data_IF_233880659333
#
_entry.id   IF_233880659333
#
_cell.length_a   1.000
_cell.length_b   1.000
_cell.length_c   1.000
_cell.angle_alpha   90.00
_cell.angle_beta   90.00
_cell.angle_gamma   90.00
#
_symmetry.space_group_name_H-M   'P 1'
#
loop_
_entity.id
_entity.type
_entity.pdbx_description
1 polymer ?
#
# COMPACT_ATOMS: atom_id res chain seq x y z
N UNK A 1 -13.52 -15.02 19.54
CA UNK A 1 -14.31 -15.36 18.39
C UNK A 1 -13.03 -15.52 17.15
N UNK A 2 -12.90 -16.69 16.54
CA UNK A 2 -11.81 -16.34 15.26
C UNK A 2 -12.99 -15.20 14.41
N UNK A 3 -11.74 -14.39 13.58
CA UNK A 3 -12.33 -13.30 12.47
C UNK A 3 -13.00 -13.96 11.43
N UNK A 4 -14.50 -13.70 10.93
CA UNK A 4 -15.44 -14.07 10.06
C UNK A 4 -14.19 -14.25 8.70
N UNK A 5 -13.88 -12.87 8.26
CA UNK A 5 -12.82 -13.02 7.64
C UNK A 5 -11.33 -13.29 8.06
N UNK A 6 -10.33 -13.80 7.36
CA UNK A 6 -9.12 -13.90 7.67
C UNK A 6 -8.33 -12.73 7.47
N UNK A 7 -7.98 -12.30 8.37
CA UNK A 7 -6.55 -10.98 8.71
C UNK A 7 -5.43 -11.62 7.28
N UNK A 8 -4.95 -10.16 6.92
CA UNK A 8 -3.74 -10.19 5.70
C UNK A 8 -2.85 -9.25 6.57
N UNK A 9 -1.71 -9.44 6.44
CA UNK A 9 -0.49 -8.78 6.33
C UNK A 9 -0.16 -8.87 8.49
N UNK A 10 -0.46 -10.30 8.85
CA UNK A 10 -0.19 -10.50 10.30
C UNK A 10 0.70 -11.51 10.39
N UNK A 11 1.07 -12.65 9.71
CA UNK A 11 1.66 -13.59 10.36
C UNK A 11 3.35 -13.17 10.41
N UNK A 12 3.79 -12.22 9.56
CA UNK A 12 5.45 -11.12 10.30
C UNK A 12 4.74 -10.39 10.76
N UNK A 13 5.72 -10.18 12.12
CA UNK A 13 5.91 -9.17 12.87
C UNK A 13 6.35 -7.61 11.61
N UNK A 14 6.21 -6.59 12.29
CA UNK A 14 6.08 -5.54 11.68
C UNK A 14 7.40 -4.93 12.34
N UNK A 15 8.43 -4.14 11.80
CA UNK A 15 9.74 -3.46 11.89
C UNK A 15 9.00 -2.28 13.05
N UNK A 16 9.61 -2.06 14.26
CA UNK A 16 9.91 -1.35 15.63
C UNK A 16 9.78 -0.09 14.89
N UNK A 17 11.01 0.33 14.17
CA UNK A 17 11.36 1.93 13.99
C UNK A 17 11.30 1.78 12.54
N UNK A 18 11.85 3.05 11.90
CA UNK A 18 11.92 3.20 10.58
C UNK A 18 13.49 3.59 10.27
N UNK A 19 13.65 2.81 9.76
CA UNK A 19 15.80 2.68 9.45
C UNK A 19 15.61 3.04 8.33
N UNK A 20 16.97 3.68 8.20
CA UNK A 20 17.47 3.98 6.81
C UNK A 20 17.48 2.44 5.90
N UNK A 21 17.30 2.78 4.21
CA UNK A 21 17.59 1.81 3.86
C UNK A 21 18.99 1.76 3.03
N UNK A 22 20.03 0.63 3.47
CA UNK A 22 21.31 0.70 3.23
C UNK A 22 21.96 1.16 1.93
N UNK A 23 20.97 0.31 0.50
CA UNK A 23 20.98 0.71 -0.74
C UNK A 23 20.63 2.25 -1.12
N UNK A 24 19.55 2.43 -0.73
CA UNK A 24 19.22 4.10 -1.30
C UNK A 24 19.25 5.11 -0.21
N UNK A 25 19.57 4.58 1.19
CA UNK A 25 20.13 5.82 2.00
C UNK A 25 18.54 6.36 2.89
N UNK A 26 17.59 5.96 1.95
CA UNK A 26 16.32 6.73 1.96
C UNK A 26 15.53 5.69 3.23
N UNK A 27 14.09 6.19 4.09
CA UNK A 27 13.73 5.38 4.73
C UNK A 27 13.34 4.36 4.22
N UNK A 28 13.24 2.93 4.70
CA UNK A 28 13.12 1.71 4.25
C UNK A 28 11.28 1.71 3.75
N UNK A 29 11.16 1.37 2.66
CA UNK A 29 9.93 0.71 2.00
C UNK A 29 9.94 2.16 1.26
N UNK A 30 10.19 3.38 1.11
CA UNK A 30 10.19 4.56 0.55
C UNK A 30 10.28 4.46 -0.95
N UNK A 31 11.30 3.87 -1.10
CA UNK A 31 11.90 3.27 -2.76
C UNK A 31 11.42 2.17 -3.44
N UNK A 32 9.89 1.66 -2.64
CA UNK A 32 9.41 0.57 -2.51
C UNK A 32 9.23 0.46 -4.70
N UNK A 33 9.60 -0.45 -5.23
CA UNK A 33 9.16 -1.08 -6.59
C UNK A 33 11.09 -0.69 -7.42
N UNK A 34 11.45 0.19 -6.90
CA UNK A 34 12.42 0.73 -7.52
C UNK A 34 13.54 0.59 -6.83
N UNK A 35 13.67 0.35 -5.42
CA UNK A 35 14.93 -0.17 -5.27
C UNK A 35 13.97 -1.68 -4.07
N UNK A 36 14.71 -2.34 -4.59
CA UNK A 36 14.68 -3.98 -4.18
C UNK A 36 14.67 -3.89 -2.55
N UNK A 37 16.04 -3.72 -2.05
CA UNK A 37 16.00 -3.41 -0.35
C UNK A 37 14.75 -2.86 0.23
N UNK A 38 14.07 -1.73 -0.58
CA UNK A 38 13.12 -1.22 -0.22
C UNK A 38 11.51 -2.29 -0.53
N UNK A 39 11.77 -2.97 -0.90
CA UNK A 39 10.60 -3.79 -1.84
C UNK A 39 10.52 -4.80 -0.63
N UNK A 40 11.81 -5.92 -0.44
CA UNK A 40 11.61 -6.82 0.18
C UNK A 40 10.47 -6.78 1.68
N UNK A 41 10.51 -5.95 2.86
CA UNK A 41 10.55 -6.12 3.73
C UNK A 41 8.60 -5.59 3.36
N UNK A 42 8.31 -5.20 2.42
CA UNK A 42 6.91 -4.75 1.99
C UNK A 42 6.11 -5.91 2.06
N UNK A 43 7.35 -6.79 0.48
CA UNK A 43 6.69 -8.04 -0.20
C UNK A 43 6.59 -9.10 0.93
N UNK A 44 7.71 -8.90 1.33
CA UNK A 44 7.43 -10.01 2.97
C UNK A 44 6.20 -10.11 3.41
N UNK A 45 5.17 -9.00 4.14
CA UNK A 45 4.14 -9.19 4.39
C UNK A 45 2.93 -9.59 3.84
N UNK A 46 2.90 -9.53 2.31
CA UNK A 46 2.28 -10.46 1.72
C UNK A 46 2.20 -11.73 1.33
N UNK A 47 3.71 -12.21 0.98
CA UNK A 47 4.26 -13.45 0.76
C UNK A 47 4.33 -14.17 1.83
N UNK A 48 4.58 -13.84 3.24
CA UNK A 48 4.20 -14.76 4.07
C UNK A 48 2.89 -15.35 4.35
N UNK A 49 1.48 -14.55 3.85
CA UNK A 49 0.55 -15.16 3.14
C UNK A 49 0.19 -16.04 2.67
N UNK A 50 0.74 -15.33 1.39
CA UNK A 50 0.66 -16.69 0.08
C UNK A 50 1.54 -17.87 0.45
N UNK A 51 2.61 -17.81 0.98
CA UNK A 51 2.91 -19.21 1.69
C UNK A 51 2.52 -19.96 2.16
N UNK A 52 1.44 -19.13 3.35
CA UNK A 52 1.09 -19.99 3.99
C UNK A 52 0.02 -21.18 3.50
N UNK A 53 -0.60 -20.71 1.74
CA UNK A 53 -1.27 -21.55 0.97
C UNK A 53 -0.88 -22.72 0.51
N UNK A 54 -1.63 -23.90 0.62
CA UNK A 54 -1.15 -25.25 -0.18
C UNK A 54 -0.64 -24.41 -1.73
N UNK A 55 0.45 -25.22 -2.14
CA UNK A 55 1.16 -25.04 -3.36
C UNK A 55 0.39 -25.72 -4.71
N UNK A 56 -0.15 -24.75 -5.21
CA UNK A 56 -0.60 -25.77 -6.79
C UNK A 56 -0.13 -24.59 -8.12
N UNK A 57 -0.21 -24.68 -8.65
CA UNK A 57 0.33 -23.69 -10.42
C UNK A 57 -0.86 -23.03 -10.93
N UNK A 58 -2.21 -23.26 -10.34
CA UNK A 58 -3.56 -22.87 -10.54
C UNK A 58 -3.78 -21.64 -9.79
N UNK A 59 -3.16 -22.10 -8.34
CA UNK A 59 -3.47 -21.21 -6.93
C UNK A 59 -3.61 -19.50 -7.48
N UNK A 60 -2.92 -18.67 -8.36
CA UNK A 60 -3.55 -17.38 -8.73
C UNK A 60 -4.66 -17.18 -9.06
N UNK A 61 -5.32 -17.74 -10.12
CA UNK A 61 -6.24 -18.27 -10.54
C UNK A 61 -7.24 -18.35 -9.87
N UNK A 62 -7.00 -19.46 -9.07
CA UNK A 62 -7.92 -19.82 -7.66
C UNK A 62 -8.35 -18.62 -6.59
N UNK A 63 -7.37 -18.06 -6.28
CA UNK A 63 -7.62 -16.94 -5.51
C UNK A 63 -8.48 -16.15 -5.77
N UNK A 64 -8.08 -15.54 -7.22
CA UNK A 64 -8.87 -14.68 -7.49
C UNK A 64 -10.70 -14.80 -8.18
N UNK A 65 -10.69 -16.04 -8.30
CA UNK A 65 -12.34 -16.61 -8.30
C UNK A 65 -12.51 -17.14 -7.32
N UNK A 66 -12.07 -16.83 -6.07
CA UNK A 66 -13.02 -17.28 -5.42
C UNK A 66 -13.47 -16.47 -4.27
N UNK A 67 -14.79 -16.25 -3.34
CA UNK A 67 -15.56 -15.56 -2.64
C UNK A 67 -14.79 -14.59 -2.10
N UNK A 68 -15.35 -13.24 -1.60
CA UNK A 68 -14.49 -12.19 -1.41
C UNK A 68 -14.57 -13.03 0.35
N UNK A 69 -13.81 -13.10 1.03
CA UNK A 69 -13.32 -13.63 2.27
C UNK A 69 -12.80 -14.64 2.66
N UNK A 70 -12.73 -16.14 1.24
CA UNK A 70 -12.38 -16.92 1.23
C UNK A 70 -10.83 -16.99 1.68
N UNK A 71 -10.10 -15.96 1.24
CA UNK A 71 -8.52 -15.64 1.77
C UNK A 71 -8.22 -14.66 2.04
N UNK A 72 -6.86 -14.42 2.74
CA UNK A 72 -6.72 -12.93 3.20
C UNK A 72 -6.87 -11.94 2.20
N UNK A 73 -6.61 -11.01 2.24
CA UNK A 73 -6.59 -9.70 1.25
C UNK A 73 -5.69 -9.43 0.76
N UNK A 74 -4.51 -9.75 1.78
CA UNK A 74 -2.74 -9.71 0.78
C UNK A 74 -2.73 -11.22 -0.20
N UNK A 75 -3.16 -12.46 -0.29
CA UNK A 75 -3.36 -13.51 -1.10
C UNK A 75 -3.69 -13.15 -2.37
N UNK A 76 -4.90 -12.18 -2.25
CA UNK A 76 -5.41 -11.71 -3.27
C UNK A 76 -4.98 -10.65 -3.88
N UNK A 77 -4.30 -9.66 -3.18
CA UNK A 77 -3.61 -8.67 -3.73
C UNK A 77 -2.29 -9.42 -4.31
N UNK A 78 -1.62 -10.16 -3.65
CA UNK A 78 -0.19 -11.06 -4.39
C UNK A 78 -0.71 -12.14 -5.36
N UNK A 79 -2.19 -12.63 -6.17
CA UNK A 79 -2.25 -13.09 -6.72
C UNK A 79 -2.75 -12.12 -8.31
N UNK A 80 -2.75 -11.18 -8.14
CA UNK A 80 -2.98 -10.31 -9.34
C UNK A 80 -1.77 -9.29 -9.58
N UNK A 81 -0.51 -9.90 -8.94
CA UNK A 81 0.77 -9.69 -9.04
C UNK A 81 1.29 -10.80 -9.76
N UNK A 82 0.92 -11.95 -9.39
CA UNK A 82 1.51 -12.99 -10.34
C UNK A 82 0.64 -13.21 -11.85
N UNK A 83 -0.35 -12.54 -11.99
CA UNK A 83 -1.09 -12.75 -12.95
C UNK A 83 -1.28 -11.74 -14.10
N UNK A 84 -0.55 -11.89 -15.54
CA UNK A 84 -0.60 -10.55 -16.40
C UNK A 84 -2.24 -10.63 -17.24
N UNK A 85 -2.38 -9.48 -17.10
CA UNK A 85 -3.51 -8.70 -17.85
C UNK A 85 -3.38 -9.62 -18.72
N UNK A 86 -4.73 -9.82 -19.34
CA UNK A 86 -5.15 -10.72 -20.69
C UNK A 86 -4.65 -9.74 -21.57
N UNK A 87 -5.80 -8.69 -21.61
CA UNK A 87 -6.05 -7.59 -22.69
C UNK A 87 -4.16 -6.83 -22.76
N UNK A 88 -3.80 -5.66 -21.80
CA UNK A 88 -2.64 -5.28 -21.59
C UNK A 88 -1.29 -5.82 -21.45
N UNK A 89 -1.23 -6.63 -21.10
CA UNK A 89 0.21 -7.82 -20.31
C UNK A 89 0.55 -7.28 -19.32
N UNK A 90 0.58 -6.15 -18.60
CA UNK A 90 0.87 -5.73 -17.42
C UNK A 90 0.76 -6.80 -16.10
N UNK A 91 1.14 -6.39 -15.43
CA UNK A 91 0.39 -6.98 -13.66
C UNK A 91 -1.36 -6.86 -14.04
N UNK A 92 -2.09 -7.48 -13.41
CA UNK A 92 -2.95 -7.25 -13.30
C UNK A 92 -3.54 -6.18 -12.41
N UNK A 93 -4.57 -4.99 -12.47
CA UNK A 93 -4.85 -4.04 -11.80
C UNK A 93 -3.73 -2.69 -12.15
N UNK A 94 -2.43 -2.89 -12.61
CA UNK A 94 -1.94 -2.27 -13.22
C UNK A 94 -1.35 -1.02 -14.59
N UNK A 95 -2.24 -1.58 -15.39
CA UNK A 95 -2.23 -1.37 -16.73
C UNK A 95 -2.72 -0.53 -17.66
N UNK A 96 -2.01 1.03 -18.14
CA UNK A 96 -2.93 2.45 -18.25
C UNK A 96 -4.22 2.22 -18.75
N UNK A 97 -5.14 2.98 -18.38
CA UNK A 97 -6.43 3.00 -19.03
C UNK A 97 -7.08 1.70 -19.57
N UNK A 98 -6.53 0.67 -19.01
CA UNK A 98 -6.94 -1.07 -19.25
C UNK A 98 -8.64 -1.02 -18.61
N UNK A 99 -9.82 -1.67 -19.19
CA UNK A 99 -11.15 -1.69 -18.60
C UNK A 99 -11.00 -3.04 -17.65
N UNK A 100 -10.07 -3.59 -18.47
CA UNK A 100 -10.00 -5.28 -17.78
C UNK A 100 -8.48 -4.50 -16.32
N UNK A 101 -7.78 -3.99 -16.28
CA UNK A 101 -7.38 -3.69 -15.21
C UNK A 101 -8.31 -3.13 -13.71
N UNK A 102 -8.85 -1.97 -15.00
CA UNK A 102 -9.58 -1.45 -13.94
C UNK A 102 -10.91 -2.28 -12.95
N UNK A 103 -11.45 -3.34 -14.13
CA UNK A 103 -12.49 -4.18 -13.42
C UNK A 103 -11.74 -4.80 -12.19
N UNK A 104 -10.37 -5.39 -12.76
CA UNK A 104 -9.92 -5.84 -11.64
C UNK A 104 -9.50 -5.53 -10.75
N UNK A 105 -9.03 -4.20 -10.96
CA UNK A 105 -9.11 -3.42 -9.39
C UNK A 105 -9.92 -2.98 -8.36
N UNK A 106 -11.47 -3.05 -9.02
CA UNK A 106 -12.45 -2.74 -8.29
C UNK A 106 -12.89 -3.93 -7.56
N UNK A 107 -12.32 -4.84 -8.32
CA UNK A 107 -13.03 -5.91 -7.41
C UNK A 107 -11.72 -6.30 -6.37
N UNK A 108 -10.74 -5.60 -6.42
CA UNK A 108 -9.96 -6.57 -5.15
C UNK A 108 -10.28 -5.35 -4.21
N UNK A 109 -11.45 -4.40 -4.05
CA UNK A 109 -11.58 -3.54 -3.15
C UNK A 109 -12.86 -4.24 -1.98
N UNK A 110 -13.42 -4.65 -3.25
CA UNK A 110 -14.75 -5.70 -2.87
C UNK A 110 -14.71 -6.18 -1.18
N UNK A 111 -13.54 -6.67 -0.85
CA UNK A 111 -13.38 -6.86 0.78
C UNK A 111 -13.62 -6.22 1.87
N UNK A 112 -13.34 -4.29 1.21
CA UNK A 112 -13.47 -3.42 2.32
C UNK A 112 -14.90 -3.06 2.54
N UNK A 113 -15.89 -3.48 1.44
CA UNK A 113 -17.23 -3.11 1.54
C UNK A 113 -17.81 -4.17 2.19
N UNK A 114 -17.31 -5.61 2.25
CA UNK A 114 -18.19 -6.77 2.49
C UNK A 114 -17.28 -6.97 3.57
N UNK A 115 -16.39 -7.02 4.20
CA UNK A 115 -15.96 -7.37 5.55
C UNK A 115 -16.27 -6.36 6.97
N UNK A 116 -16.87 -7.34 7.55
CA UNK A 116 -17.30 -6.60 9.20
C UNK A 116 -16.48 -5.78 9.46
N UNK A 117 -16.59 -4.78 10.45
CA UNK A 117 -16.11 -4.10 11.18
C UNK A 117 -14.95 -5.15 12.15
N UNK A 118 -13.40 -4.40 12.20
CA UNK A 118 -12.47 -5.13 12.78
C UNK A 118 -12.01 -5.99 11.64
N UNK A 119 -12.77 -6.83 10.46
CA UNK A 119 -11.59 -7.70 10.04
C UNK A 119 -10.55 -7.29 9.35
N UNK A 120 -10.35 -5.79 9.07
CA UNK A 120 -8.79 -4.69 8.87
C UNK A 120 -8.72 -4.06 9.71
N UNK A 121 -7.21 -4.00 9.99
CA UNK A 121 -7.66 -2.62 11.07
C UNK A 121 -6.78 -1.37 10.05
N UNK A 122 -6.86 0.05 10.09
CA UNK A 122 -6.94 1.50 9.46
C UNK A 122 -5.54 1.35 9.01
N UNK A 123 -4.71 0.72 9.73
CA UNK A 123 -2.75 0.59 9.24
C UNK A 123 -2.51 -0.20 8.16
N UNK A 124 -3.82 -1.66 8.06
CA UNK A 124 -3.69 -2.62 6.81
C UNK A 124 -4.41 -2.27 6.08
N UNK A 125 -5.64 -1.46 5.90
CA UNK A 125 -6.13 -0.68 5.11
C UNK A 125 -5.21 0.62 4.14
N UNK A 126 -4.30 1.33 4.93
CA UNK A 126 -3.62 1.81 4.40
C UNK A 126 -2.25 1.51 3.51
N UNK A 127 -1.58 0.68 4.25
CA UNK A 127 -0.40 0.01 3.94
C UNK A 127 -1.06 -0.80 2.25
N UNK A 128 -2.19 -1.57 2.36
CA UNK A 128 -3.00 -1.76 0.82
C UNK A 128 -2.75 -0.87 0.16
N UNK A 129 -3.23 0.44 0.41
CA UNK A 129 -3.88 1.50 -0.17
C UNK A 129 -2.59 1.97 -1.02
N UNK A 130 -1.34 2.25 0.13
CA UNK A 130 0.16 2.43 -0.73
C UNK A 130 0.51 1.58 -1.55
N UNK A 131 0.94 0.25 -1.07
CA UNK A 131 1.18 -0.86 -2.56
C UNK A 131 0.50 -0.66 -3.32
N UNK A 132 -0.87 -0.78 -3.22
CA UNK A 132 -1.76 -0.49 -4.70
C UNK A 132 -1.51 0.43 -5.57
N UNK A 133 -1.16 1.75 -4.95
CA UNK A 133 -1.13 3.14 -5.79
C UNK A 133 0.16 2.82 -6.16
N UNK A 134 1.25 2.49 -5.20
CA UNK A 134 2.76 2.42 -5.92
C UNK A 134 2.84 1.39 -6.86
N UNK A 135 2.38 0.52 -6.86
CA UNK A 135 1.97 -0.72 -7.92
C UNK A 135 1.51 0.21 -9.50
N UNK A 136 0.39 0.70 -9.18
CA UNK A 136 -0.42 1.10 -10.08
C UNK A 136 0.24 2.72 -10.74
N UNK A 137 1.49 3.20 -10.11
CA UNK A 137 2.23 4.03 -10.34
C UNK A 137 1.62 5.10 -11.42
N UNK A 138 2.13 4.61 -12.73
CA UNK A 138 1.65 5.06 -14.22
C UNK A 138 0.19 5.90 -14.74
N UNK A 139 0.02 5.74 -13.91
CA UNK A 139 -1.79 5.78 -13.65
C UNK A 139 -2.23 7.03 -12.67
N UNK A 140 -1.40 7.26 -11.63
CA UNK A 140 -1.93 8.29 -10.73
C UNK A 140 -0.98 9.81 -11.04
N UNK A 141 -1.00 10.48 -9.81
CA UNK A 141 -0.55 12.24 -10.18
C UNK A 141 0.30 11.84 -9.33
N UNK A 142 1.90 12.22 -9.65
CA UNK A 142 2.51 12.57 -8.84
C UNK A 142 2.43 13.18 -7.28
N UNK A 143 2.03 13.73 -7.48
CA UNK A 143 1.80 13.98 -5.60
C UNK A 143 0.96 12.72 -4.71
N UNK A 144 0.47 11.73 -5.26
CA UNK A 144 -0.43 10.85 -4.91
C UNK A 144 1.00 9.81 -4.62
N UNK A 145 2.13 9.99 -5.75
CA UNK A 145 2.64 9.09 -5.64
C UNK A 145 3.67 9.19 -4.48
N UNK A 146 4.17 10.43 -4.27
CA UNK A 146 4.73 11.30 -3.56
C UNK A 146 4.28 11.11 -2.15
N UNK A 147 3.03 11.26 -1.84
CA UNK A 147 2.42 10.97 -0.85
C UNK A 147 2.72 9.28 0.00
N UNK A 148 2.18 8.55 -0.87
CA UNK A 148 2.48 6.91 -0.58
C UNK A 148 4.08 6.85 -0.19
N UNK A 149 4.89 7.24 -1.48
CA UNK A 149 6.47 6.83 -0.60
C UNK A 149 6.84 7.70 0.75
N UNK A 150 6.08 9.05 0.47
CA UNK A 150 6.33 9.34 2.07
C UNK A 150 5.97 8.69 3.73
N UNK A 151 4.72 8.27 2.86
CA UNK A 151 4.06 7.45 3.97
C UNK A 151 4.32 5.97 4.51
N UNK A 152 4.66 5.24 3.77
CA UNK A 152 5.17 3.76 3.44
C UNK A 152 5.58 3.39 4.88
N UNK A 153 7.01 4.06 4.72
CA UNK A 153 8.36 3.79 5.69
C UNK A 153 7.11 3.68 7.24
N UNK A 154 6.30 4.89 7.33
CA UNK A 154 5.61 5.11 8.67
C UNK A 154 4.59 3.70 8.86
N UNK A 155 3.59 3.73 8.18
CA UNK A 155 2.64 2.70 8.02
C UNK A 155 3.36 1.27 7.98
N UNK A 156 4.40 0.85 8.00
CA UNK A 156 5.45 -0.49 7.64
C UNK A 156 5.57 -0.35 9.66
N UNK A 157 5.95 0.40 9.89
CA UNK A 157 5.93 0.51 11.58
C UNK A 157 4.74 0.58 12.57
N UNK A 158 3.44 0.54 11.83
CA UNK A 158 1.73 0.72 11.83
C UNK A 158 1.42 2.03 12.64
N UNK A 159 2.21 2.85 12.58
CA UNK A 159 1.91 4.71 12.22
C UNK A 159 0.54 4.66 11.38
N UNK A 160 -0.56 5.37 11.48
CA UNK A 160 -1.42 5.95 10.69
C UNK A 160 -2.00 7.32 10.79
N UNK A 161 -2.01 7.74 9.19
CA UNK A 161 -2.10 9.16 10.05
C UNK A 161 -3.80 9.65 9.72
N UNK A 162 -4.13 10.59 10.77
CA UNK A 162 -5.42 10.98 10.93
C UNK A 162 -5.90 11.64 9.42
N UNK A 163 -7.23 11.42 9.29
CA UNK A 163 -7.86 12.38 8.12
C UNK A 163 -7.12 14.06 7.73
N UNK A 164 -6.89 14.58 9.10
CA UNK A 164 -6.61 15.80 8.93
C UNK A 164 -5.10 15.85 8.38
N UNK A 165 -3.67 15.07 9.36
CA UNK A 165 -2.80 14.77 8.91
C UNK A 165 -2.98 14.78 7.33
N UNK A 166 -3.00 13.72 6.81
CA UNK A 166 -3.27 13.34 5.23
C UNK A 166 -3.45 14.69 4.48
N UNK A 167 -4.87 15.71 4.63
CA UNK A 167 -5.13 16.95 4.30
C UNK A 167 -4.21 18.26 4.39
N UNK A 168 -3.43 17.69 5.45
CA UNK A 168 -2.36 18.70 5.68
C UNK A 168 -0.37 18.53 4.74
N UNK A 169 -0.62 17.39 4.95
CA UNK A 169 0.66 16.66 4.22
C UNK A 169 0.27 16.52 2.50
N UNK A 170 -0.73 16.43 1.94
CA UNK A 170 -0.91 16.47 0.55
C UNK A 170 -0.57 18.43 0.55
N UNK A 171 -1.64 19.03 1.20
CA UNK A 171 -0.99 20.34 0.68
C UNK A 171 0.54 20.47 0.91
N UNK A 172 1.15 20.27 1.71
CA UNK A 172 2.78 20.44 1.61
C UNK A 172 3.56 19.72 0.02
N UNK A 173 2.65 18.92 -0.38
CA UNK A 173 3.84 18.16 -1.54
C UNK A 173 2.88 18.78 -2.55
N UNK A 174 1.36 19.24 -2.61
CA UNK A 174 0.85 20.62 -3.84
C UNK A 174 2.10 21.94 -3.87
N UNK A 175 2.35 21.92 -2.66
CA UNK A 175 3.15 22.99 -2.65
C UNK A 175 4.82 23.24 -3.04
N UNK A 176 5.32 21.79 -3.09
CA UNK A 176 6.53 21.46 -3.42
C UNK A 176 7.54 21.65 -2.27
N UNK A 177 6.81 21.09 -1.42
CA UNK A 177 8.04 21.22 0.09
C UNK A 177 8.05 19.78 0.39
N UNK A 178 8.61 19.59 -0.59
CA UNK A 178 9.41 18.00 -0.57
C UNK A 178 10.19 17.57 0.38
N UNK A 179 11.32 18.07 0.17
CA UNK A 179 12.36 18.13 1.47
C UNK A 179 12.24 18.29 2.62
N UNK A 180 11.52 19.24 3.13
CA UNK A 180 11.13 19.67 4.60
C UNK A 180 10.11 18.34 4.85
N UNK A 181 9.37 17.88 4.02
CA UNK A 181 8.58 16.60 4.13
C UNK A 181 9.46 15.48 4.54
N UNK A 182 10.66 15.20 3.74
CA UNK A 182 11.32 14.09 3.83
C UNK A 182 11.88 14.14 5.04
N UNK A 183 12.52 15.39 5.45
CA UNK A 183 13.32 15.37 7.47
C UNK A 183 12.06 15.31 7.77
N UNK A 184 11.20 15.48 7.91
CA UNK A 184 10.08 15.02 9.27
C UNK A 184 9.80 13.65 9.40
N UNK A 185 9.87 13.78 10.75
CA UNK A 185 10.13 11.91 11.13
C UNK A 185 8.68 11.29 11.33
N UNK A 186 7.35 11.83 11.15
CA UNK A 186 6.23 11.00 11.23
C UNK A 186 5.43 12.05 10.84
N UNK A 187 4.05 11.99 10.54
CA UNK A 187 2.96 12.36 10.34
C UNK A 187 2.60 13.39 10.66
N UNK A 188 2.64 13.58 12.20
CA UNK A 188 2.48 14.55 13.13
C UNK A 188 3.05 15.76 13.17
N UNK A 189 4.78 15.63 12.26
CA UNK A 189 5.81 16.72 12.42
C UNK A 189 5.63 16.88 10.84
N UNK A 190 5.15 16.36 9.99
CA UNK A 190 4.93 16.31 8.34
C UNK A 190 3.69 17.02 8.40
N UNK A 191 2.40 17.20 9.04
CA UNK A 191 1.46 17.99 9.49
C UNK A 191 1.76 19.30 10.11
N UNK A 192 2.41 19.16 11.05
CA UNK A 192 2.72 20.65 12.09
C UNK A 192 3.77 21.64 10.94
N UNK A 193 4.07 21.22 10.30
CA UNK A 193 5.06 21.96 8.89
C UNK A 193 4.68 23.35 9.01
N UNK A 194 5.27 24.84 9.04
CA UNK A 194 4.71 25.83 9.37
C UNK A 194 3.55 26.24 7.95
N UNK A 195 2.50 27.08 8.37
CA UNK A 195 1.25 27.23 6.98
C UNK A 195 1.83 27.80 6.05
N UNK A 196 1.17 28.13 5.57
CA UNK A 196 2.22 28.38 3.76
C UNK A 196 1.55 29.99 3.77
N UNK A 197 2.30 30.76 3.43
CA UNK A 197 2.17 31.97 3.36
C UNK A 197 0.67 32.82 2.85
N UNK A 198 0.32 31.77 2.19
CA UNK A 198 -1.33 32.61 2.05
C UNK A 198 -2.44 32.05 2.47
N UNK A 199 -2.15 31.27 3.42
CA UNK A 199 -3.06 30.20 4.20
C UNK A 199 -3.30 31.38 5.88
N UNK A 200 -2.87 32.25 6.18
CA UNK A 200 -1.86 32.84 7.29
C UNK A 200 -2.44 34.11 7.40
N UNK A 201 -3.71 34.26 6.19
CA UNK A 201 -4.09 35.88 6.28
C UNK A 201 -5.69 35.37 6.23
#
# INVERSE_FOLDING_TARGET
MPLPYPPGARLLARPEAVEPCPTCADPLGRGYRTCPTCADPVDALWKADWDALPADDELPATVLAAPVGTHAWTCVDWAMRLLSCPVCRTELGTGPACLHCAKSDQARWAWDHTAPAGAMTANEHAIRMAVAALRGAGERRDTVIAFWRLALPHLLVGAVPTQAQVGRIRVHLIAGRHEELDEAPGFAEMAALADLPWRSA
#
